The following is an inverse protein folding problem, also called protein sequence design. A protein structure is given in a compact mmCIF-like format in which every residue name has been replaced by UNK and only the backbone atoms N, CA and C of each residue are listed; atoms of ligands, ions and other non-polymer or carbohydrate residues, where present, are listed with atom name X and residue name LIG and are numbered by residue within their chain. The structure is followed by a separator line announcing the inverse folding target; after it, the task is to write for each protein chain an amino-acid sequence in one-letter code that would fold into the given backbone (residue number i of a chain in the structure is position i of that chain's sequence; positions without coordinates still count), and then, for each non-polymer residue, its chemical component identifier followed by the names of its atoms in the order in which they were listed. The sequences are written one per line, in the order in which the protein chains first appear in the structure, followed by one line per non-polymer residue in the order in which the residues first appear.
data_IF_507801958099
#
_entry.id   IF_507801958099
#
_cell.length_a   1.000
_cell.length_b   1.000
_cell.length_c   1.000
_cell.angle_alpha   90.00
_cell.angle_beta   90.00
_cell.angle_gamma   90.00
#
_symmetry.space_group_name_H-M   'P 1'
#
loop_
_entity.id
_entity.type
_entity.pdbx_description
1 polymer ?
#
# COMPACT_ATOMS: atom_id res chain seq x y z
N UNK A 1 -17.54 -11.88 -3.76
CA UNK A 1 -16.34 -12.33 -2.70
C UNK A 1 -15.70 -11.90 -4.01
N UNK A 2 -14.33 -11.18 -3.81
CA UNK A 2 -13.15 -10.44 -3.30
C UNK A 2 -12.12 -11.34 -2.65
N UNK A 3 -10.65 -12.18 -3.68
CA UNK A 3 -10.12 -12.50 -2.90
C UNK A 3 -9.31 -12.26 -1.68
N UNK A 4 -9.85 -10.91 -1.53
CA UNK A 4 -8.85 -9.97 -0.08
C UNK A 4 -9.91 -10.72 0.91
N UNK A 5 -11.23 -10.46 0.63
CA UNK A 5 -12.05 -10.96 1.74
C UNK A 5 -11.88 -12.45 2.25
N UNK A 6 -11.73 -13.62 1.21
CA UNK A 6 -10.99 -14.55 1.91
C UNK A 6 -9.95 -14.73 2.31
N UNK A 7 -8.75 -14.24 1.64
CA UNK A 7 -7.43 -14.38 2.15
C UNK A 7 -7.11 -13.47 3.34
N UNK A 8 -7.70 -12.67 3.64
CA UNK A 8 -7.63 -11.83 4.83
C UNK A 8 -8.08 -12.51 6.33
N UNK A 9 -9.28 -13.03 6.32
CA UNK A 9 -9.44 -13.67 7.38
C UNK A 9 -8.70 -15.75 7.88
N UNK A 10 -8.45 -16.08 6.57
CA UNK A 10 -7.36 -16.97 6.27
C UNK A 10 -6.14 -17.18 7.17
N UNK A 11 -5.56 -15.88 6.67
CA UNK A 11 -4.05 -15.49 7.09
C UNK A 11 -3.91 -15.27 8.71
N UNK A 12 -5.11 -14.29 9.22
CA UNK A 12 -4.89 -14.23 10.80
C UNK A 12 -5.22 -15.48 11.25
N UNK A 13 -6.28 -16.30 10.74
CA UNK A 13 -6.78 -17.62 11.18
C UNK A 13 -5.67 -18.62 11.44
N UNK A 14 -4.66 -18.54 10.69
CA UNK A 14 -3.47 -18.99 10.39
C UNK A 14 -2.29 -18.62 11.55
N UNK A 15 -2.06 -17.44 11.54
CA UNK A 15 -1.12 -16.74 12.57
C UNK A 15 -1.43 -17.08 13.63
N UNK A 16 -2.94 -16.77 14.16
CA UNK A 16 -3.16 -17.03 15.62
C UNK A 16 -2.91 -18.59 15.85
N UNK A 17 -3.41 -18.99 14.91
CA UNK A 17 -3.33 -20.65 15.38
C UNK A 17 -1.75 -21.36 15.96
N UNK A 18 -1.01 -20.59 14.49
CA UNK A 18 0.70 -21.39 15.10
C UNK A 18 1.25 -20.31 15.84
N UNK A 19 0.96 -19.19 16.77
CA UNK A 19 1.28 -18.63 17.40
C UNK A 19 1.46 -19.39 19.28
N UNK A 20 2.31 -18.78 20.34
CA UNK A 20 2.44 -19.77 21.52
C UNK A 20 1.13 -19.24 22.53
N UNK A 21 0.77 -17.71 21.85
CA UNK A 21 -0.48 -17.50 23.10
C UNK A 21 -1.33 -16.96 21.51
N UNK A 22 -2.22 -16.54 22.13
CA UNK A 22 -3.61 -15.95 21.26
C UNK A 22 -2.97 -14.85 20.93
N UNK A 23 -2.94 -13.69 22.56
CA UNK A 23 -2.27 -12.62 22.47
C UNK A 23 -1.58 -11.89 21.39
N UNK A 24 -0.25 -13.11 21.56
CA UNK A 24 1.12 -13.42 20.43
C UNK A 24 0.58 -13.21 18.64
N UNK A 25 -0.45 -14.19 18.78
CA UNK A 25 -1.31 -14.65 17.37
C UNK A 25 -1.88 -12.91 16.85
N UNK A 26 -2.37 -12.43 17.71
CA UNK A 26 -2.78 -10.97 17.65
C UNK A 26 -1.80 -9.98 17.03
N UNK A 27 -0.50 -9.81 18.05
CA UNK A 27 0.56 -8.71 18.08
C UNK A 27 1.10 -9.18 16.25
N UNK A 28 1.06 -10.49 16.91
CA UNK A 28 1.25 -11.00 14.81
C UNK A 28 0.34 -10.50 13.74
N UNK A 29 -0.33 -10.64 13.68
CA UNK A 29 -1.56 -10.28 12.76
C UNK A 29 -1.86 -8.75 13.12
N UNK A 30 -1.61 -7.76 13.83
CA UNK A 30 -1.27 -6.48 13.41
C UNK A 30 0.08 -5.97 12.92
N UNK A 31 0.88 -6.86 13.21
CA UNK A 31 2.28 -6.53 12.35
C UNK A 31 2.22 -6.62 11.04
N UNK A 32 1.69 -7.89 10.34
CA UNK A 32 1.51 -8.35 9.40
C UNK A 32 0.49 -7.02 8.30
N UNK A 33 -0.87 -6.73 9.22
CA UNK A 33 -1.86 -5.56 8.19
C UNK A 33 -0.12 -4.12 8.19
N UNK A 34 -0.06 -3.81 9.31
CA UNK A 34 0.92 -3.04 9.31
C UNK A 34 1.58 -2.51 7.97
N UNK A 35 2.34 -4.10 7.62
CA UNK A 35 3.23 -4.16 6.73
C UNK A 35 2.17 -3.82 5.63
N UNK A 36 1.32 -4.50 4.87
CA UNK A 36 0.02 -4.30 3.81
C UNK A 36 0.55 -3.07 4.08
N UNK A 37 -0.33 -2.31 4.88
CA UNK A 37 -0.81 -0.92 5.03
C UNK A 37 0.91 -0.43 4.59
N UNK A 38 1.63 -0.01 4.78
CA UNK A 38 3.17 0.28 4.51
C UNK A 38 2.74 0.33 2.86
N UNK A 39 3.57 -1.30 2.46
CA UNK A 39 3.80 -1.62 1.26
C UNK A 39 2.33 -1.06 0.12
N UNK A 40 1.08 -1.08 0.62
CA UNK A 40 0.26 -0.87 -0.46
C UNK A 40 0.57 1.05 -0.73
N UNK A 41 1.06 1.46 0.05
CA UNK A 41 0.87 3.00 0.35
C UNK A 41 1.88 3.53 -0.51
N UNK A 42 3.62 2.75 -0.16
CA UNK A 42 4.52 2.93 -0.73
C UNK A 42 4.41 2.86 -2.43
N UNK A 43 3.77 1.25 -3.04
CA UNK A 43 3.16 1.22 -4.33
C UNK A 43 2.45 2.29 -4.71
N UNK A 44 1.64 2.75 -3.79
CA UNK A 44 0.29 3.92 -4.31
C UNK A 44 1.48 4.99 -4.53
N UNK A 45 2.61 5.47 -3.61
CA UNK A 45 3.18 6.92 -4.19
C UNK A 45 4.20 6.61 -5.18
N UNK A 46 4.80 5.22 -5.35
CA UNK A 46 5.32 5.09 -6.38
C UNK A 46 4.47 4.65 -7.89
N UNK A 47 3.23 4.87 -7.74
CA UNK A 47 3.03 4.17 -9.25
C UNK A 47 2.21 6.08 -9.56
N UNK A 48 1.59 7.03 -8.29
CA UNK A 48 1.81 8.15 -8.69
C UNK A 48 2.87 8.73 -8.91
N UNK A 49 4.12 8.92 -8.66
CA UNK A 49 5.14 9.37 -8.72
C UNK A 49 5.75 9.68 -10.42
N UNK A 50 5.45 8.09 -10.76
CA UNK A 50 6.08 8.24 -12.31
C UNK A 50 4.87 9.15 -13.44
N UNK A 51 3.70 8.63 -13.21
CA UNK A 51 2.40 8.92 -13.74
C UNK A 51 2.10 10.51 -13.44
N UNK A 52 2.32 11.08 -12.21
CA UNK A 52 2.18 12.40 -12.17
C UNK A 52 3.70 13.41 -12.59
N UNK A 53 4.33 12.82 -12.05
CA UNK A 53 5.82 13.73 -12.53
C UNK A 53 6.17 13.74 -13.67
N UNK A 54 5.76 12.68 -14.63
CA UNK A 54 6.72 12.97 -15.99
C UNK A 54 4.69 13.30 -16.82
N UNK A 55 3.72 13.56 -16.21
CA UNK A 55 2.40 14.43 -17.00
C UNK A 55 3.31 15.56 -16.74
N UNK A 56 3.42 16.07 -15.23
CA UNK A 56 3.69 17.22 -14.93
C UNK A 56 5.01 18.15 -15.82
N UNK A 57 5.86 16.95 -15.92
CA UNK A 57 7.49 17.90 -17.17
C UNK A 57 6.91 17.62 -18.46
N UNK A 58 6.14 16.52 -19.32
CA UNK A 58 5.73 16.93 -20.15
C UNK A 58 4.99 18.52 -20.50
N UNK A 59 4.26 18.03 -19.38
CA UNK A 59 2.35 19.20 -19.48
C UNK A 59 3.49 20.55 -19.56
N UNK A 60 4.84 20.66 -18.98
CA UNK A 60 5.09 22.09 -17.92
C UNK A 60 6.17 22.56 -19.55
N UNK A 61 6.07 21.90 -20.69
CA UNK A 61 7.02 22.43 -22.26
C UNK A 61 6.44 23.33 -22.66
N UNK A 62 5.05 24.23 -22.28
CA UNK A 62 4.53 24.85 -23.11
C UNK A 62 3.84 26.13 -22.71
N UNK A 63 4.28 26.66 -21.40
CA UNK A 63 3.69 27.87 -21.14
C UNK A 63 4.71 28.73 -20.55
N UNK A 64 6.28 28.77 -22.19
CA UNK A 64 6.86 30.08 -22.00
C UNK A 64 6.29 31.58 -21.30
N UNK A 65 6.69 32.16 -20.32
CA UNK A 65 6.22 33.37 -19.81
C UNK A 65 6.51 34.32 -20.67
N UNK A 66 5.74 34.83 -21.73
CA UNK A 66 5.28 36.46 -22.36
C UNK A 66 5.88 37.33 -21.33
N UNK A 67 6.79 37.13 -21.38
CA UNK A 67 7.27 39.23 -21.25
C UNK A 67 6.96 40.28 -22.17
N UNK A 68 6.42 40.94 -21.34
CA UNK A 68 5.94 42.46 -22.24
C UNK A 68 6.88 42.98 -22.31
#
# INVERSE_FOLDING_TARGET
YTLAGILAPTVMGSVIQHAATTLDGYMMGFTINAVVLVASGLLGLALLWPNTERARLLGQEAVQPKFA
#
